data_IF_664891408817
#
_entry.id   IF_664891408817
#
_cell.length_a   1.000
_cell.length_b   1.000
_cell.length_c   1.000
_cell.angle_alpha   90.00
_cell.angle_beta   90.00
_cell.angle_gamma   90.00
#
_symmetry.space_group_name_H-M   'P 1'
#
loop_
_entity.id
_entity.type
_entity.pdbx_description
1 polymer ?
#
# COMPACT_ATOMS: atom_id res chain seq x y z
N UNK A 1 62.06 -34.32 -17.72
CA UNK A 1 61.44 -33.14 -16.97
C UNK A 1 60.38 -32.70 -16.78
N UNK A 2 59.74 -33.10 -16.38
CA UNK A 2 59.03 -32.46 -14.52
C UNK A 2 58.06 -31.19 -14.53
N UNK A 3 56.84 -31.56 -14.15
CA UNK A 3 56.02 -30.83 -13.78
C UNK A 3 55.76 -29.37 -13.95
N UNK A 4 54.14 -28.81 -14.28
CA UNK A 4 53.50 -28.41 -13.43
C UNK A 4 52.41 -28.40 -13.93
N UNK A 5 50.79 -28.88 -13.30
CA UNK A 5 49.86 -28.41 -13.53
C UNK A 5 49.51 -27.45 -12.56
N UNK A 6 48.51 -26.21 -13.21
CA UNK A 6 47.99 -25.36 -12.53
C UNK A 6 46.83 -24.45 -14.15
N UNK A 7 45.87 -24.65 -14.32
CA UNK A 7 44.91 -24.35 -13.33
C UNK A 7 43.86 -24.90 -13.82
N UNK A 8 43.24 -25.82 -13.46
CA UNK A 8 41.50 -26.20 -13.83
C UNK A 8 40.68 -25.08 -13.07
N UNK A 9 40.30 -23.96 -13.36
CA UNK A 9 40.02 -23.15 -12.77
C UNK A 9 38.82 -22.36 -13.67
N UNK A 10 37.09 -22.43 -12.79
CA UNK A 10 36.07 -22.01 -12.93
C UNK A 10 35.51 -21.80 -14.02
N UNK A 11 34.04 -22.60 -14.23
CA UNK A 11 32.65 -22.61 -14.80
C UNK A 11 31.97 -23.59 -14.56
N UNK A 12 31.68 -23.78 -12.98
CA UNK A 12 30.39 -24.28 -12.32
C UNK A 12 29.54 -23.16 -11.66
N UNK A 13 29.99 -22.35 -11.72
CA UNK A 13 29.06 -21.14 -10.68
C UNK A 13 27.81 -20.67 -11.69
N UNK A 14 27.61 -21.15 -13.05
CA UNK A 14 26.44 -20.28 -13.98
C UNK A 14 25.28 -21.29 -13.61
N UNK A 15 25.47 -22.72 -13.35
CA UNK A 15 24.79 -23.62 -12.99
C UNK A 15 24.06 -23.56 -11.73
N UNK A 16 24.90 -23.59 -10.79
CA UNK A 16 24.43 -22.96 -9.31
C UNK A 16 23.47 -21.81 -9.32
N UNK A 17 24.29 -20.90 -10.34
CA UNK A 17 23.41 -19.27 -10.36
C UNK A 17 22.17 -19.73 -11.06
N UNK A 18 22.14 -20.23 -12.16
CA UNK A 18 20.95 -20.25 -12.78
C UNK A 18 19.92 -21.43 -12.27
N UNK A 19 20.38 -22.24 -11.03
CA UNK A 19 19.39 -23.23 -10.09
C UNK A 19 18.70 -22.02 -9.31
N UNK A 20 19.65 -21.65 -8.73
CA UNK A 20 19.46 -20.17 -7.18
C UNK A 20 18.20 -19.84 -8.17
N UNK A 21 18.24 -18.83 -9.27
CA UNK A 21 17.66 -18.10 -10.39
C UNK A 21 16.29 -19.00 -9.95
N UNK A 22 16.14 -20.13 -11.01
CA UNK A 22 14.98 -21.25 -11.22
C UNK A 22 14.11 -21.22 -10.21
N UNK A 23 14.71 -21.41 -9.07
CA UNK A 23 14.36 -21.59 -8.16
C UNK A 23 13.81 -20.29 -7.36
N UNK A 24 14.28 -19.52 -7.21
CA UNK A 24 13.42 -17.95 -6.92
C UNK A 24 12.75 -17.77 -7.28
N UNK A 25 12.59 -17.65 -8.93
CA UNK A 25 11.66 -17.35 -9.44
C UNK A 25 10.39 -18.67 -9.22
N UNK A 26 10.21 -19.59 -9.14
CA UNK A 26 9.31 -20.55 -8.85
C UNK A 26 8.80 -20.50 -7.45
N UNK A 27 9.69 -20.25 -6.24
CA UNK A 27 9.08 -19.30 -5.08
C UNK A 27 8.44 -18.13 -5.03
N UNK A 28 8.83 -17.51 -5.75
CA UNK A 28 8.26 -16.33 -6.21
C UNK A 28 6.83 -16.52 -6.74
N UNK A 29 6.79 -17.40 -7.91
CA UNK A 29 5.18 -17.72 -8.74
C UNK A 29 4.42 -17.68 -7.41
N UNK A 30 4.87 -19.18 -7.01
CA UNK A 30 4.03 -19.89 -5.81
C UNK A 30 3.89 -18.96 -4.44
N UNK A 31 4.84 -17.93 -3.73
CA UNK A 31 3.96 -17.02 -3.14
C UNK A 31 3.01 -16.00 -3.75
N UNK A 32 3.47 -15.62 -4.90
CA UNK A 32 2.28 -15.13 -5.86
C UNK A 32 0.72 -15.55 -6.01
N UNK A 33 0.58 -16.95 -6.06
CA UNK A 33 -0.37 -17.93 -6.21
C UNK A 33 -0.99 -18.26 -4.77
N UNK A 34 -0.42 -18.06 -3.63
CA UNK A 34 -0.82 -17.87 -2.15
C UNK A 34 -1.12 -16.67 -2.09
N UNK A 35 -0.97 -15.89 -2.19
CA UNK A 35 -1.09 -14.33 -1.80
C UNK A 35 -2.82 -14.25 -2.97
N UNK A 36 -3.19 -14.55 -4.03
CA UNK A 36 -4.14 -14.74 -4.84
C UNK A 36 -4.91 -15.33 -3.92
N UNK A 37 -4.34 -16.49 -3.19
CA UNK A 37 -5.84 -17.46 -2.69
C UNK A 37 -5.74 -16.91 -1.30
N UNK A 38 -5.09 -16.41 -0.46
CA UNK A 38 -5.66 -16.19 0.86
C UNK A 38 -7.13 -14.97 0.58
N UNK A 39 -7.99 -15.57 1.15
CA UNK A 39 -9.34 -14.67 1.21
C UNK A 39 -8.85 -13.79 1.99
N UNK A 40 -9.09 -12.19 1.43
CA UNK A 40 -8.05 -10.76 1.81
C UNK A 40 -9.24 -10.78 2.80
N UNK A 41 -10.46 -11.02 3.52
CA UNK A 41 -10.98 -10.89 5.06
C UNK A 41 -11.98 -11.52 4.90
N UNK A 42 -12.42 -12.36 6.27
CA UNK A 42 -13.49 -12.62 6.84
C UNK A 42 -14.43 -11.97 6.90
N UNK A 43 -15.50 -12.71 6.17
CA UNK A 43 -16.68 -12.41 5.44
C UNK A 43 -17.61 -11.94 6.41
N UNK A 44 -18.85 -10.82 6.69
CA UNK A 44 -19.43 -10.71 7.90
C UNK A 44 -19.72 -11.15 8.65
N UNK A 45 -19.52 -11.07 9.94
CA UNK A 45 -19.90 -11.99 11.18
C UNK A 45 -21.57 -11.83 11.44
N UNK A 46 -22.17 -13.05 11.23
CA UNK A 46 -23.71 -13.24 11.33
C UNK A 46 -23.99 -12.27 12.67
N UNK A 47 -25.30 -11.48 12.86
CA UNK A 47 -25.43 -10.76 13.88
C UNK A 47 -24.69 -9.44 14.60
N UNK A 48 -23.80 -8.66 13.05
CA UNK A 48 -23.39 -7.95 13.08
C UNK A 48 -23.91 -6.20 13.40
N UNK A 49 -24.65 -5.30 13.80
CA UNK A 49 -25.23 -4.92 13.35
C UNK A 49 -24.36 -3.63 12.85
N UNK A 50 -24.92 -2.63 11.50
CA UNK A 50 -24.24 -1.65 11.24
C UNK A 50 -24.66 -0.16 11.86
N UNK A 51 -23.76 0.44 13.13
CA UNK A 51 -23.66 1.31 13.87
C UNK A 51 -22.95 2.61 12.23
N UNK A 52 -24.23 3.57 11.85
CA UNK A 52 -23.37 4.61 11.47
C UNK A 52 -22.66 5.87 12.22
N UNK A 53 -21.50 5.43 12.14
CA UNK A 53 -20.71 6.61 12.44
C UNK A 53 -20.56 7.52 12.15
N UNK A 54 -21.31 8.36 11.49
CA UNK A 54 -21.28 9.27 10.84
C UNK A 54 -20.06 9.96 9.87
N UNK A 55 -20.18 8.76 9.17
CA UNK A 55 -18.69 8.43 8.33
C UNK A 55 -18.22 10.16 7.47
N UNK A 56 -19.70 10.44 6.47
CA UNK A 56 -19.77 11.39 6.05
C UNK A 56 -19.30 13.23 6.80
N UNK A 57 -20.17 13.21 7.84
CA UNK A 57 -20.18 14.20 8.25
C UNK A 57 -18.12 14.51 8.90
N UNK A 58 -17.92 13.52 9.23
CA UNK A 58 -16.44 13.25 9.96
C UNK A 58 -15.32 13.48 8.50
N UNK A 59 -15.96 12.64 7.73
CA UNK A 59 -15.19 13.25 6.11
C UNK A 59 -14.91 14.88 5.99
N UNK A 60 -16.41 15.23 6.10
CA UNK A 60 -16.32 16.86 5.59
C UNK A 60 -15.57 17.52 6.65
N UNK A 61 -15.52 17.45 7.86
CA UNK A 61 -14.86 18.18 9.36
C UNK A 61 -13.68 17.65 8.85
N UNK A 62 -12.96 16.56 8.45
CA UNK A 62 -11.60 16.74 8.35
C UNK A 62 -11.01 17.43 7.61
N UNK A 63 -11.70 17.36 5.80
CA UNK A 63 -11.74 18.52 4.84
C UNK A 63 -11.14 19.88 5.22
N UNK A 64 -12.54 20.44 5.91
CA UNK A 64 -12.73 21.60 6.04
C UNK A 64 -11.51 21.95 7.15
N UNK A 65 -11.19 21.51 8.37
CA UNK A 65 -10.47 21.93 8.95
C UNK A 65 -9.05 21.87 8.38
N UNK A 66 -8.37 20.55 8.08
CA UNK A 66 -6.96 20.14 7.63
C UNK A 66 -6.37 20.75 6.24
N UNK A 67 -7.36 20.68 4.93
CA UNK A 67 -7.40 20.99 3.95
C UNK A 67 -7.83 22.08 3.06
N UNK A 68 -8.77 22.34 3.91
CA UNK A 68 -8.90 24.38 3.27
C UNK A 68 -7.92 25.04 3.36
N UNK A 69 -8.38 25.94 2.16
CA UNK A 69 -7.51 27.25 2.61
C UNK A 69 -6.85 28.24 3.49
N UNK A 70 -8.12 28.37 3.99
CA UNK A 70 -8.20 28.69 5.84
C UNK A 70 -8.36 27.04 6.96
N UNK A 71 -7.17 26.84 6.45
CA UNK A 71 -6.93 26.03 7.50
C UNK A 71 -7.21 26.33 9.23
N UNK A 72 -8.24 25.56 10.18
CA UNK A 72 -8.38 25.70 11.13
C UNK A 72 -7.14 25.58 12.30
N UNK A 73 -6.52 24.49 11.96
CA UNK A 73 -5.38 24.05 12.20
C UNK A 73 -4.01 24.05 11.79
N UNK A 74 -2.93 25.19 12.69
CA UNK A 74 -1.46 25.59 11.90
C UNK A 74 -1.02 23.86 11.37
N UNK A 75 0.44 24.45 10.69
CA UNK A 75 1.06 23.18 10.02
C UNK A 75 1.66 22.05 11.33
N UNK A 76 1.94 22.74 12.17
CA UNK A 76 2.33 22.07 13.69
C UNK A 76 1.48 20.86 14.37
N UNK A 77 0.11 21.25 13.93
CA UNK A 77 -1.00 20.19 14.42
C UNK A 77 -1.20 19.15 13.08
N UNK A 78 -1.14 19.69 12.19
CA UNK A 78 -1.06 18.53 10.96
C UNK A 78 0.10 17.95 11.12
N UNK A 79 1.31 18.40 11.25
CA UNK A 79 2.41 16.90 11.60
C UNK A 79 2.49 15.96 13.06
N UNK A 80 1.45 16.68 13.92
CA UNK A 80 1.26 16.14 14.97
C UNK A 80 0.16 15.12 14.87
N UNK A 81 -0.60 15.46 13.91
CA UNK A 81 -1.44 13.89 13.59
C UNK A 81 -1.06 13.17 12.25
N UNK A 82 -0.52 14.05 11.01
CA UNK A 82 -0.26 13.31 10.35
C UNK A 82 1.02 12.42 10.43
N UNK A 83 2.14 13.46 10.94
CA UNK A 83 3.49 12.71 11.35
C UNK A 83 4.18 13.44 10.24
N UNK A 84 3.30 14.17 8.77
CA UNK A 84 4.32 14.69 7.85
C UNK A 84 3.85 16.10 7.52
N UNK A 85 4.81 17.00 6.92
CA UNK A 85 4.30 18.36 6.21
C UNK A 85 3.07 18.17 5.62
N UNK A 86 2.67 19.24 5.21
CA UNK A 86 1.56 19.03 4.40
C UNK A 86 1.59 18.99 2.96
N UNK A 87 2.51 19.62 2.00
CA UNK A 87 3.09 19.15 0.81
C UNK A 87 3.69 18.10 0.86
N UNK A 88 4.17 17.44 1.53
CA UNK A 88 4.41 15.82 1.03
C UNK A 88 3.50 14.77 1.32
N UNK A 89 2.26 15.12 2.31
CA UNK A 89 1.24 14.58 1.92
C UNK A 89 0.48 14.95 0.79
N UNK A 90 0.00 16.00 0.26
CA UNK A 90 -0.67 15.89 -0.63
C UNK A 90 0.19 15.53 -2.18
N UNK A 91 1.72 15.29 -2.32
CA UNK A 91 2.43 14.66 -3.18
C UNK A 91 2.33 13.20 -3.21
N UNK A 92 2.13 12.62 -1.80
CA UNK A 92 1.89 11.33 -1.51
C UNK A 92 0.34 10.97 -2.47
N UNK A 93 -0.47 11.67 -1.93
CA UNK A 93 -2.01 11.53 -1.93
C UNK A 93 -1.93 11.91 -3.76
N UNK A 94 -1.45 12.73 -4.63
CA UNK A 94 -1.41 12.67 -5.84
C UNK A 94 -1.02 11.90 -6.32
N UNK A 95 0.32 10.58 -5.95
CA UNK A 95 0.75 10.00 -7.00
C UNK A 95 0.22 8.45 -6.37
N UNK A 96 -0.53 8.02 -5.00
CA UNK A 96 -1.44 7.50 -4.82
C UNK A 96 -2.68 6.96 -5.11
N UNK A 97 -3.40 8.03 -5.56
CA UNK A 97 -4.32 8.22 -6.65
C UNK A 97 -4.01 7.93 -7.83
N UNK A 98 -2.99 8.51 -8.41
CA UNK A 98 -2.87 8.58 -9.62
C UNK A 98 -2.47 6.57 -10.20
N UNK A 99 -1.87 6.43 -9.33
CA UNK A 99 -1.54 4.32 -9.28
C UNK A 99 -3.07 3.46 -8.83
N UNK A 100 -3.57 4.41 -8.05
CA UNK A 100 -4.47 3.58 -7.60
C UNK A 100 -5.81 3.44 -7.56
N UNK A 101 -6.29 3.21 -8.15
CA UNK A 101 -8.19 3.65 -8.58
C UNK A 101 -8.87 2.84 -7.07
N UNK A 102 -8.31 2.64 -6.37
CA UNK A 102 -9.22 2.26 -4.75
C UNK A 102 -9.15 3.32 -3.74
N UNK A 103 -8.40 4.49 -4.50
CA UNK A 103 -8.70 5.66 -3.70
C UNK A 103 -9.39 6.77 -3.76
N UNK A 104 -9.47 6.66 -5.64
CA UNK A 104 -11.02 7.69 -5.85
C UNK A 104 -12.11 7.62 -5.12
N UNK A 105 -12.60 8.65 -4.82
CA UNK A 105 -13.79 8.71 -4.35
C UNK A 105 -15.08 8.04 -5.28
N UNK A 106 -15.43 6.90 -5.48
CA UNK A 106 -16.59 5.99 -5.79
C UNK A 106 -18.12 6.35 -5.50
N UNK A 107 -18.73 6.22 -5.93
CA UNK A 107 -20.33 5.97 -5.35
C UNK A 107 -20.28 4.40 -5.07
N UNK A 108 -20.67 3.92 -3.64
CA UNK A 108 -20.72 2.86 -3.52
C UNK A 108 -22.65 2.55 -4.28
N UNK A 109 -22.20 1.21 -4.40
CA UNK A 109 -23.46 0.51 -4.50
C UNK A 109 -25.10 1.14 -4.21
N UNK A 110 -24.85 1.30 -3.35
CA UNK A 110 -26.21 2.15 -2.63
C UNK A 110 -26.34 3.57 -2.43
N UNK A 111 -25.31 4.33 -3.51
CA UNK A 111 -25.44 5.52 -3.74
C UNK A 111 -24.96 6.54 -3.03
N UNK A 112 -23.67 5.99 -2.15
CA UNK A 112 -23.12 6.92 -0.74
C UNK A 112 -21.70 6.65 -1.51
N UNK A 113 -21.55 8.20 -1.19
CA UNK A 113 -19.67 8.51 -1.37
C UNK A 113 -18.99 7.80 -0.56
N UNK A 114 -17.83 6.70 -1.28
CA UNK A 114 -17.09 6.15 -0.66
C UNK A 114 -15.85 6.91 0.26
N UNK A 115 -14.63 6.44 0.55
CA UNK A 115 -14.18 7.23 1.79
C UNK A 115 -12.55 7.78 1.07
N UNK A 116 -13.19 8.96 0.97
CA UNK A 116 -11.95 9.66 -0.08
C UNK A 116 -10.19 9.59 0.91
N UNK A 117 -9.82 9.92 -0.06
CA UNK A 117 -8.23 9.46 0.29
C UNK A 117 -7.94 9.79 1.53
N UNK A 118 -8.17 11.31 1.65
CA UNK A 118 -7.94 12.20 3.02
C UNK A 118 -8.70 10.95 4.38
N UNK A 119 -9.17 10.38 4.32
CA UNK A 119 -9.32 9.79 5.47
C UNK A 119 -9.18 8.74 5.47
N UNK A 120 -8.56 8.24 4.29
CA UNK A 120 -7.49 6.81 4.37
C UNK A 120 -6.29 6.64 4.97
N UNK A 121 -5.47 7.53 4.67
CA UNK A 121 -4.24 7.29 5.15
C UNK A 121 -4.40 7.74 7.05
N UNK A 122 -4.50 6.76 8.05
CA UNK A 122 -4.21 7.16 9.26
C UNK A 122 -2.55 7.24 9.42
N UNK A 123 -2.63 7.69 10.43
CA UNK A 123 -1.61 7.97 11.59
C UNK A 123 -0.32 7.29 11.54
#
# INVERSE_FOLDING_TARGET
MAIQNFFNDDSDDDDLHQQRVAMAVQCHTFLLELYAQQSKHGGSIAHREYKNRKREKHHKSLVEDYFCERTLYPPVDFRRQFRMRRELFYRILNVVIAHEPYFTQKIDACGRQSLSSFASFPC
#
